data_IF_177347212668
#
_entry.id   IF_177347212668
#
_cell.length_a   1.000
_cell.length_b   1.000
_cell.length_c   1.000
_cell.angle_alpha   90.00
_cell.angle_beta   90.00
_cell.angle_gamma   90.00
#
_symmetry.space_group_name_H-M   'P 1'
#
loop_
_entity.id
_entity.type
_entity.pdbx_description
1 polymer ?
2 polymer ?
3 non-polymer ?
4 non-polymer ?
5 water ?
#
# COMPACT_ATOMS: atom_id res chain seq x y z
N UNK A 33 -9.34 -8.81 23.56
CA UNK A 33 -9.15 -8.91 22.10
C UNK A 33 -7.70 -8.71 21.70
N UNK A 34 -7.09 -9.69 20.99
CA UNK A 34 -5.68 -9.60 20.57
C UNK A 34 -5.48 -8.47 19.53
N UNK A 35 -4.25 -7.94 19.45
CA UNK A 35 -3.88 -6.87 18.54
C UNK A 35 -4.09 -7.26 17.08
N UNK A 36 -3.58 -8.43 16.66
CA UNK A 36 -3.75 -8.92 15.29
C UNK A 36 -5.26 -9.05 14.92
N UNK A 37 -6.13 -9.43 15.89
CA UNK A 37 -7.58 -9.52 15.61
C UNK A 37 -8.20 -8.13 15.37
N UNK A 38 -7.63 -7.07 15.98
CA UNK A 38 -8.10 -5.71 15.77
C UNK A 38 -7.64 -5.20 14.39
N UNK A 39 -6.54 -5.74 13.85
CA UNK A 39 -6.07 -5.37 12.49
C UNK A 39 -6.91 -6.13 11.48
N UNK A 40 -7.32 -7.35 11.83
CA UNK A 40 -8.14 -8.19 10.96
C UNK A 40 -9.55 -7.61 10.70
N UNK A 41 -10.26 -7.20 11.77
CA UNK A 41 -11.64 -6.70 11.65
C UNK A 41 -11.78 -5.45 10.82
N UNK A 42 -10.73 -4.63 10.72
CA UNK A 42 -10.73 -3.37 9.97
C UNK A 42 -10.30 -3.55 8.50
N UNK A 43 -10.10 -4.79 8.04
CA UNK A 43 -9.78 -5.03 6.63
C UNK A 43 -10.83 -4.38 5.75
N UNK A 44 -10.43 -3.51 4.79
CA UNK A 44 -11.44 -2.82 3.95
C UNK A 44 -12.25 -3.76 3.07
N UNK A 45 -13.50 -3.38 2.78
CA UNK A 45 -14.35 -4.16 1.87
C UNK A 45 -13.76 -4.14 0.44
N UNK A 46 -14.12 -5.14 -0.36
CA UNK A 46 -13.73 -5.30 -1.76
C UNK A 46 -14.54 -4.31 -2.59
N UNK A 47 -13.86 -3.40 -3.29
CA UNK A 47 -14.56 -2.42 -4.13
C UNK A 47 -14.56 -2.88 -5.57
N UNK A 48 -15.62 -2.55 -6.32
CA UNK A 48 -15.74 -2.90 -7.74
C UNK A 48 -15.27 -1.72 -8.57
N UNK A 49 -14.68 -1.99 -9.75
CA UNK A 49 -14.20 -0.94 -10.64
C UNK A 49 -15.32 -0.19 -11.37
N UNK A 50 -16.42 -0.89 -11.70
CA UNK A 50 -17.52 -0.37 -12.49
C UNK A 50 -17.14 -0.43 -13.97
N UNK A 51 -16.27 -1.40 -14.31
CA UNK A 51 -15.72 -1.59 -15.64
C UNK A 51 -16.67 -2.35 -16.58
N UNK A 52 -17.08 -1.66 -17.66
CA UNK A 52 -17.96 -2.21 -18.71
C UNK A 52 -17.18 -3.15 -19.63
N UNK A 53 -17.33 -4.45 -19.43
CA UNK A 53 -16.66 -5.48 -20.21
C UNK A 53 -17.19 -5.65 -21.66
N UNK A 54 -18.36 -5.01 -21.98
CA UNK A 54 -18.99 -5.10 -23.30
C UNK A 54 -18.29 -4.21 -24.34
N UNK A 55 -17.55 -3.19 -23.85
CA UNK A 55 -16.75 -2.24 -24.63
C UNK A 55 -15.31 -2.82 -24.59
N UNK A 56 -14.58 -2.87 -25.72
CA UNK A 56 -13.22 -3.46 -25.69
C UNK A 56 -12.22 -2.68 -24.82
N UNK A 57 -11.13 -3.38 -24.45
CA UNK A 57 -10.08 -2.86 -23.58
C UNK A 57 -9.16 -1.94 -24.32
N UNK A 58 -8.44 -1.14 -23.56
CA UNK A 58 -7.37 -0.26 -24.01
C UNK A 58 -6.64 0.10 -22.74
N UNK A 59 -5.34 0.41 -22.82
CA UNK A 59 -4.53 0.81 -21.67
C UNK A 59 -5.10 2.06 -21.03
N UNK A 60 -5.41 3.11 -21.84
CA UNK A 60 -5.96 4.37 -21.36
C UNK A 60 -7.23 4.14 -20.56
N UNK A 61 -8.15 3.31 -21.09
CA UNK A 61 -9.40 2.99 -20.42
C UNK A 61 -9.16 2.28 -19.10
N UNK A 62 -8.27 1.27 -19.09
CA UNK A 62 -7.98 0.50 -17.88
C UNK A 62 -7.31 1.38 -16.83
N UNK A 63 -6.27 2.14 -17.23
CA UNK A 63 -5.53 3.05 -16.33
C UNK A 63 -6.42 4.10 -15.71
N UNK A 64 -7.35 4.68 -16.51
CA UNK A 64 -8.29 5.70 -16.01
C UNK A 64 -9.19 5.10 -14.96
N UNK A 65 -9.82 3.93 -15.24
CA UNK A 65 -10.70 3.21 -14.32
C UNK A 65 -9.95 2.86 -13.03
N UNK A 66 -8.73 2.35 -13.17
CA UNK A 66 -7.90 1.96 -12.01
C UNK A 66 -7.52 3.15 -11.14
N UNK A 67 -7.31 4.34 -11.74
CA UNK A 67 -6.99 5.56 -11.00
C UNK A 67 -8.21 5.98 -10.22
N UNK A 68 -9.39 5.99 -10.88
CA UNK A 68 -10.67 6.32 -10.20
C UNK A 68 -10.92 5.34 -9.05
N UNK A 69 -10.74 4.03 -9.28
CA UNK A 69 -10.88 3.00 -8.24
C UNK A 69 -9.85 3.22 -7.12
N UNK A 70 -8.61 3.60 -7.48
CA UNK A 70 -7.55 3.86 -6.51
C UNK A 70 -7.88 4.99 -5.54
N UNK A 71 -8.63 6.01 -6.01
CA UNK A 71 -9.06 7.11 -5.18
C UNK A 71 -9.98 6.58 -4.10
N UNK A 72 -10.91 5.69 -4.48
CA UNK A 72 -11.86 5.06 -3.55
C UNK A 72 -11.17 4.14 -2.56
N UNK A 73 -10.09 3.47 -3.00
CA UNK A 73 -9.29 2.59 -2.14
C UNK A 73 -8.57 3.44 -1.08
N UNK A 74 -8.10 4.63 -1.49
CA UNK A 74 -7.35 5.52 -0.60
C UNK A 74 -8.27 6.18 0.44
N UNK A 75 -9.51 6.50 0.06
CA UNK A 75 -10.51 7.02 1.00
C UNK A 75 -10.78 5.91 2.03
N UNK A 76 -10.90 4.62 1.59
CA UNK A 76 -11.10 3.51 2.52
C UNK A 76 -9.87 3.30 3.41
N UNK A 77 -8.67 3.64 2.89
CA UNK A 77 -7.39 3.48 3.62
C UNK A 77 -7.27 4.45 4.77
N UNK A 78 -7.89 5.63 4.66
CA UNK A 78 -7.90 6.60 5.76
C UNK A 78 -8.77 6.03 6.91
N UNK A 79 -9.97 5.51 6.57
CA UNK A 79 -10.90 4.96 7.56
C UNK A 79 -10.22 3.79 8.26
N UNK A 80 -9.50 2.97 7.50
CA UNK A 80 -8.75 1.83 7.98
C UNK A 80 -7.68 2.27 9.00
N UNK A 81 -6.79 3.19 8.61
CA UNK A 81 -5.68 3.69 9.43
C UNK A 81 -6.18 4.26 10.75
N UNK A 82 -7.29 5.02 10.72
CA UNK A 82 -7.87 5.64 11.93
C UNK A 82 -8.31 4.58 12.94
N UNK A 83 -8.57 3.34 12.49
CA UNK A 83 -8.97 2.26 13.41
C UNK A 83 -7.78 1.36 13.82
N UNK A 84 -6.55 1.65 13.32
CA UNK A 84 -5.35 0.91 13.73
C UNK A 84 -5.02 1.35 15.16
N UNK A 85 -4.96 0.44 16.17
CA UNK A 85 -4.62 0.90 17.53
C UNK A 85 -3.33 1.72 17.60
N UNK A 86 -3.41 2.90 18.23
CA UNK A 86 -2.29 3.82 18.38
C UNK A 86 -2.15 4.90 17.31
N UNK A 87 -2.71 4.67 16.10
CA UNK A 87 -2.58 5.63 14.99
C UNK A 87 -3.13 7.03 15.31
N UNK A 88 -4.36 7.08 15.87
CA UNK A 88 -5.05 8.31 16.27
C UNK A 88 -4.37 9.05 17.42
N UNK A 89 -3.42 8.40 18.11
CA UNK A 89 -2.69 9.02 19.21
C UNK A 89 -1.53 9.86 18.70
N UNK A 90 -1.16 9.69 17.43
CA UNK A 90 -0.10 10.49 16.80
C UNK A 90 -0.68 11.87 16.48
N UNK A 91 0.18 12.87 16.33
CA UNK A 91 -0.25 14.21 15.94
C UNK A 91 -0.99 14.09 14.60
N UNK A 92 -2.04 14.90 14.41
CA UNK A 92 -2.81 14.91 13.17
C UNK A 92 -1.90 15.07 11.93
N UNK A 93 -0.85 15.92 12.03
CA UNK A 93 0.12 16.15 10.96
C UNK A 93 0.86 14.86 10.60
N UNK A 94 1.23 14.02 11.60
CA UNK A 94 1.91 12.72 11.43
C UNK A 94 0.97 11.72 10.77
N UNK A 95 -0.33 11.78 11.09
CA UNK A 95 -1.31 10.89 10.48
C UNK A 95 -1.39 11.18 8.99
N UNK A 96 -1.45 12.48 8.63
CA UNK A 96 -1.47 12.91 7.24
C UNK A 96 -0.18 12.53 6.53
N UNK A 97 0.97 12.75 7.18
CA UNK A 97 2.31 12.46 6.66
C UNK A 97 2.47 10.99 6.26
N UNK A 98 2.10 10.09 7.18
CA UNK A 98 2.23 8.64 7.02
C UNK A 98 1.35 8.10 5.93
N UNK A 99 0.11 8.58 5.82
CA UNK A 99 -0.78 8.13 4.75
C UNK A 99 -0.30 8.62 3.40
N UNK A 100 0.22 9.85 3.36
CA UNK A 100 0.77 10.40 2.11
C UNK A 100 2.04 9.72 1.63
N UNK A 101 2.93 9.29 2.53
CA UNK A 101 4.15 8.59 2.11
C UNK A 101 3.85 7.17 1.67
N UNK A 102 3.03 6.46 2.44
CA UNK A 102 2.78 5.03 2.32
C UNK A 102 1.68 4.63 1.37
N UNK A 103 0.84 5.56 0.90
CA UNK A 103 -0.31 5.26 0.03
C UNK A 103 -0.06 4.15 -1.03
N UNK A 104 0.96 4.29 -1.89
CA UNK A 104 1.24 3.29 -2.94
C UNK A 104 1.76 1.97 -2.36
N UNK A 105 2.48 2.05 -1.24
CA UNK A 105 2.98 0.86 -0.56
C UNK A 105 1.79 0.01 -0.05
N UNK A 106 0.82 0.66 0.58
CA UNK A 106 -0.41 0.05 1.08
C UNK A 106 -1.22 -0.59 -0.07
N UNK A 107 -1.38 0.15 -1.17
CA UNK A 107 -2.15 -0.32 -2.31
C UNK A 107 -1.49 -1.47 -3.05
N UNK A 108 -0.18 -1.39 -3.30
CA UNK A 108 0.56 -2.44 -3.97
C UNK A 108 0.52 -3.73 -3.12
N UNK A 109 0.71 -3.57 -1.80
CA UNK A 109 0.71 -4.70 -0.87
C UNK A 109 -0.68 -5.31 -0.72
N UNK A 110 -1.74 -4.48 -0.55
CA UNK A 110 -3.10 -5.01 -0.46
C UNK A 110 -3.49 -5.72 -1.78
N UNK A 111 -3.09 -5.15 -2.93
CA UNK A 111 -3.34 -5.76 -4.25
C UNK A 111 -2.58 -7.10 -4.43
N UNK A 112 -1.34 -7.13 -3.97
CA UNK A 112 -0.51 -8.35 -4.03
C UNK A 112 -1.16 -9.49 -3.27
N UNK A 113 -1.66 -9.20 -2.06
CA UNK A 113 -2.35 -10.20 -1.21
C UNK A 113 -3.61 -10.69 -1.90
N UNK A 114 -4.47 -9.75 -2.34
CA UNK A 114 -5.73 -10.02 -3.04
C UNK A 114 -5.46 -10.91 -4.26
N UNK A 115 -4.39 -10.62 -5.03
CA UNK A 115 -4.01 -11.38 -6.23
C UNK A 115 -3.47 -12.79 -5.90
N UNK A 116 -2.67 -12.88 -4.82
CA UNK A 116 -2.08 -14.12 -4.30
C UNK A 116 -3.17 -15.11 -3.84
N UNK A 117 -4.22 -14.59 -3.16
CA UNK A 117 -5.33 -15.40 -2.64
C UNK A 117 -6.34 -15.84 -3.70
N UNK A 118 -6.57 -15.00 -4.72
CA UNK A 118 -7.61 -15.26 -5.71
C UNK A 118 -7.19 -15.97 -6.99
N UNK A 119 -5.90 -15.93 -7.38
CA UNK A 119 -5.53 -16.51 -8.67
C UNK A 119 -4.37 -17.51 -8.71
N UNK A 120 -3.26 -17.28 -7.96
CA UNK A 120 -2.04 -18.13 -7.98
C UNK A 120 -1.30 -18.10 -9.34
N UNK A 121 -1.79 -17.28 -10.30
CA UNK A 121 -1.22 -17.10 -11.64
C UNK A 121 -0.69 -15.65 -11.79
N UNK A 122 -0.25 -15.29 -13.01
CA UNK A 122 0.22 -13.93 -13.31
C UNK A 122 -1.02 -13.07 -13.57
N UNK A 123 -1.82 -12.89 -12.50
CA UNK A 123 -3.08 -12.16 -12.50
C UNK A 123 -3.12 -11.08 -11.40
N UNK A 124 -3.61 -9.89 -11.74
CA UNK A 124 -3.78 -8.80 -10.78
C UNK A 124 -5.27 -8.57 -10.59
N UNK A 125 -5.74 -8.86 -9.38
CA UNK A 125 -7.14 -8.75 -8.99
C UNK A 125 -7.45 -7.40 -8.39
N UNK A 126 -7.40 -6.35 -9.23
CA UNK A 126 -7.70 -4.98 -8.83
C UNK A 126 -9.11 -4.87 -8.32
N UNK A 127 -10.06 -5.59 -8.95
CA UNK A 127 -11.48 -5.61 -8.56
C UNK A 127 -12.12 -6.88 -9.16
N UNK A 128 -13.23 -7.43 -8.61
CA UNK A 128 -13.83 -8.63 -9.22
C UNK A 128 -14.23 -8.43 -10.69
N UNK A 129 -14.63 -7.20 -11.04
CA UNK A 129 -15.02 -6.85 -12.42
C UNK A 129 -13.87 -6.26 -13.22
N UNK A 130 -12.65 -6.24 -12.67
CA UNK A 130 -11.50 -5.73 -13.41
C UNK A 130 -10.20 -6.46 -13.01
N UNK A 131 -9.99 -7.62 -13.65
CA UNK A 131 -8.81 -8.46 -13.43
C UNK A 131 -7.83 -8.27 -14.60
N UNK A 132 -6.55 -8.01 -14.27
CA UNK A 132 -5.50 -7.84 -15.27
C UNK A 132 -4.84 -9.20 -15.48
N UNK A 133 -5.22 -9.83 -16.59
CA UNK A 133 -4.72 -11.14 -16.99
C UNK A 133 -3.67 -10.98 -18.08
N UNK A 134 -3.13 -12.10 -18.61
CA UNK A 134 -2.10 -12.13 -19.65
C UNK A 134 -2.47 -11.32 -20.91
N UNK A 135 -3.72 -11.45 -21.42
CA UNK A 135 -4.22 -10.71 -22.60
C UNK A 135 -4.17 -9.18 -22.33
N UNK A 136 -4.67 -8.74 -21.16
CA UNK A 136 -4.64 -7.34 -20.75
C UNK A 136 -3.22 -6.85 -20.51
N UNK A 137 -2.34 -7.75 -20.03
CA UNK A 137 -0.92 -7.48 -19.78
C UNK A 137 -0.15 -7.11 -21.06
N UNK A 138 -0.63 -7.58 -22.24
CA UNK A 138 0.03 -7.31 -23.54
C UNK A 138 -0.32 -5.94 -24.13
N UNK A 139 -1.29 -5.22 -23.52
CA UNK A 139 -1.71 -3.89 -23.98
C UNK A 139 -0.53 -2.92 -23.83
N UNK A 140 -0.38 -1.93 -24.74
CA UNK A 140 0.78 -1.03 -24.65
C UNK A 140 1.00 -0.39 -23.30
N UNK A 141 2.23 -0.48 -22.78
CA UNK A 141 2.70 0.07 -21.51
C UNK A 141 2.02 -0.53 -20.29
N UNK A 142 1.11 -1.51 -20.45
CA UNK A 142 0.42 -2.15 -19.31
C UNK A 142 1.39 -2.90 -18.39
N UNK A 143 2.25 -3.74 -18.97
CA UNK A 143 3.21 -4.58 -18.25
C UNK A 143 4.26 -3.81 -17.47
N UNK A 144 4.81 -2.71 -18.04
CA UNK A 144 5.87 -1.91 -17.41
C UNK A 144 5.47 -1.38 -16.02
N UNK A 145 4.16 -1.22 -15.78
CA UNK A 145 3.64 -0.79 -14.48
C UNK A 145 3.14 -1.99 -13.67
N UNK A 146 2.42 -2.92 -14.32
CA UNK A 146 1.85 -4.10 -13.72
C UNK A 146 2.87 -5.10 -13.19
N UNK A 147 4.10 -5.13 -13.77
CA UNK A 147 5.16 -6.04 -13.34
C UNK A 147 5.62 -5.77 -11.92
N UNK A 148 5.57 -4.51 -11.47
CA UNK A 148 5.95 -4.15 -10.10
C UNK A 148 4.96 -4.72 -9.09
N UNK A 149 3.67 -4.76 -9.47
CA UNK A 149 2.55 -5.29 -8.70
C UNK A 149 2.65 -6.82 -8.69
N UNK A 150 3.04 -7.43 -9.85
CA UNK A 150 3.24 -8.87 -10.00
C UNK A 150 4.37 -9.38 -9.12
N UNK A 151 5.46 -8.60 -8.97
CA UNK A 151 6.56 -8.92 -8.07
C UNK A 151 6.04 -9.17 -6.64
N UNK A 152 5.17 -8.25 -6.12
CA UNK A 152 4.57 -8.34 -4.78
C UNK A 152 3.80 -9.67 -4.59
N UNK A 153 2.81 -9.95 -5.46
CA UNK A 153 2.01 -11.20 -5.36
C UNK A 153 2.86 -12.42 -5.55
N UNK A 154 3.92 -12.33 -6.39
CA UNK A 154 4.87 -13.42 -6.64
C UNK A 154 5.65 -13.77 -5.37
N UNK A 155 6.14 -12.74 -4.65
CA UNK A 155 6.89 -12.89 -3.40
C UNK A 155 6.05 -13.43 -2.23
N UNK A 156 4.78 -12.99 -2.11
CA UNK A 156 3.86 -13.48 -1.06
C UNK A 156 3.58 -14.96 -1.29
N UNK A 157 3.40 -15.35 -2.57
CA UNK A 157 3.20 -16.73 -3.01
C UNK A 157 4.49 -17.56 -2.78
N UNK A 158 5.67 -17.00 -3.12
CA UNK A 158 6.95 -17.68 -2.91
C UNK A 158 7.25 -17.89 -1.40
N UNK A 159 6.94 -16.88 -0.57
CA UNK A 159 7.21 -16.99 0.88
C UNK A 159 6.04 -17.63 1.68
N UNK A 160 4.92 -17.96 1.00
CA UNK A 160 3.70 -18.55 1.60
C UNK A 160 3.25 -17.74 2.83
N UNK A 161 3.16 -16.43 2.62
CA UNK A 161 2.75 -15.46 3.64
C UNK A 161 1.33 -15.79 4.14
N UNK A 162 1.17 -15.82 5.45
CA UNK A 162 -0.11 -16.11 6.11
C UNK A 162 -0.90 -14.82 6.24
N UNK A 163 -2.20 -14.94 6.56
CA UNK A 163 -3.11 -13.81 6.76
C UNK A 163 -2.65 -12.92 7.91
N UNK A 164 -2.25 -13.52 9.04
CA UNK A 164 -1.79 -12.75 10.22
C UNK A 164 -0.46 -12.04 9.99
N UNK A 165 0.46 -12.67 9.26
CA UNK A 165 1.75 -12.08 8.89
C UNK A 165 1.47 -10.87 7.97
N UNK A 166 0.60 -11.06 6.96
CA UNK A 166 0.19 -10.03 6.02
C UNK A 166 -0.41 -8.78 6.70
N UNK A 167 -1.31 -8.98 7.69
CA UNK A 167 -1.95 -7.88 8.43
C UNK A 167 -0.91 -7.05 9.19
N UNK A 168 0.07 -7.73 9.83
CA UNK A 168 1.12 -7.03 10.57
C UNK A 168 2.00 -6.24 9.62
N UNK A 169 2.41 -6.88 8.51
CA UNK A 169 3.24 -6.31 7.46
C UNK A 169 2.59 -5.08 6.84
N UNK A 170 1.27 -5.15 6.55
CA UNK A 170 0.57 -4.00 5.95
C UNK A 170 0.52 -2.82 6.89
N UNK A 171 0.27 -3.04 8.20
CA UNK A 171 0.31 -1.93 9.18
C UNK A 171 1.75 -1.36 9.21
N UNK A 172 2.78 -2.24 9.09
CA UNK A 172 4.18 -1.77 9.10
C UNK A 172 4.52 -0.92 7.89
N UNK A 173 3.86 -1.21 6.74
CA UNK A 173 4.05 -0.40 5.54
C UNK A 173 3.50 1.02 5.72
N UNK A 174 2.46 1.18 6.53
CA UNK A 174 1.95 2.52 6.85
C UNK A 174 3.01 3.30 7.64
N UNK A 175 3.80 2.59 8.43
CA UNK A 175 4.84 3.14 9.30
C UNK A 175 6.23 2.93 8.71
N UNK A 176 6.36 2.85 7.36
CA UNK A 176 7.63 2.55 6.68
C UNK A 176 8.48 3.74 6.26
N UNK A 177 7.92 4.96 6.22
CA UNK A 177 8.67 6.18 5.89
C UNK A 177 8.21 7.33 6.76
N UNK A 178 9.15 8.19 7.13
CA UNK A 178 8.91 9.37 7.97
C UNK A 178 9.58 10.56 7.31
N UNK A 179 9.28 11.83 7.71
CA UNK A 179 10.04 12.97 7.12
C UNK A 179 11.49 12.95 7.59
N UNK A 180 12.38 13.55 6.79
CA UNK A 180 13.82 13.70 7.03
C UNK A 180 14.12 14.15 8.48
N UNK A 181 13.32 15.10 9.01
CA UNK A 181 13.51 15.61 10.37
C UNK A 181 12.54 14.96 11.39
N UNK A 182 12.00 13.80 11.01
CA UNK A 182 11.10 13.04 11.86
C UNK A 182 9.69 13.59 11.99
N UNK A 183 8.89 12.86 12.76
CA UNK A 183 7.50 13.16 13.04
C UNK A 183 7.33 14.07 14.27
N UNK A 184 6.16 14.69 14.44
CA UNK A 184 5.89 15.51 15.63
C UNK A 184 5.83 14.60 16.86
N UNK A 185 5.22 13.41 16.73
CA UNK A 185 5.11 12.40 17.79
C UNK A 185 6.06 11.22 17.49
N UNK A 186 7.35 11.52 17.21
CA UNK A 186 8.37 10.53 16.85
C UNK A 186 8.58 9.43 17.92
N UNK A 187 8.62 9.83 19.20
CA UNK A 187 8.80 8.92 20.33
C UNK A 187 7.67 7.89 20.35
N UNK A 188 6.40 8.37 20.34
CA UNK A 188 5.22 7.51 20.32
C UNK A 188 5.20 6.62 19.04
N UNK A 189 5.53 7.18 17.87
CA UNK A 189 5.61 6.43 16.61
C UNK A 189 6.59 5.24 16.73
N UNK A 190 7.79 5.49 17.29
CA UNK A 190 8.81 4.46 17.47
C UNK A 190 8.30 3.35 18.37
N UNK A 191 7.47 3.70 19.37
CA UNK A 191 6.87 2.73 20.29
C UNK A 191 5.78 1.90 19.58
N UNK A 192 4.94 2.54 18.76
CA UNK A 192 3.86 1.90 18.00
C UNK A 192 4.46 0.97 16.95
N UNK A 193 5.49 1.44 16.21
CA UNK A 193 6.15 0.63 15.20
C UNK A 193 6.82 -0.60 15.84
N UNK A 194 7.47 -0.42 17.02
CA UNK A 194 8.06 -1.56 17.72
C UNK A 194 6.99 -2.58 18.11
N UNK A 195 5.82 -2.12 18.60
CA UNK A 195 4.68 -2.97 18.96
C UNK A 195 4.27 -3.84 17.74
N UNK A 196 4.13 -3.22 16.54
CA UNK A 196 3.71 -3.96 15.35
C UNK A 196 4.84 -4.84 14.78
N UNK A 197 6.12 -4.54 15.06
CA UNK A 197 7.23 -5.42 14.68
C UNK A 197 7.13 -6.70 15.55
N UNK A 198 6.79 -6.55 16.85
CA UNK A 198 6.62 -7.66 17.79
C UNK A 198 5.42 -8.52 17.38
N UNK A 199 4.36 -7.87 16.84
CA UNK A 199 3.18 -8.54 16.35
C UNK A 199 3.53 -9.44 15.18
N UNK A 200 4.40 -8.94 14.25
CA UNK A 200 4.86 -9.73 13.10
C UNK A 200 5.58 -10.98 13.59
N UNK A 201 6.45 -10.82 14.59
CA UNK A 201 7.17 -11.92 15.23
C UNK A 201 6.22 -12.98 15.77
N UNK A 202 5.12 -12.55 16.45
CA UNK A 202 4.10 -13.47 17.00
C UNK A 202 3.38 -14.25 15.89
N UNK A 203 3.07 -13.59 14.75
CA UNK A 203 2.42 -14.24 13.60
C UNK A 203 3.35 -15.29 12.99
N UNK A 204 4.68 -15.01 12.97
CA UNK A 204 5.69 -15.94 12.45
C UNK A 204 5.77 -17.18 13.35
N UNK A 205 5.87 -17.00 14.69
CA UNK A 205 6.01 -18.09 15.69
C UNK A 205 4.85 -19.12 15.56
N UNK A 206 3.64 -18.64 15.20
CA UNK A 206 2.43 -19.45 14.96
C UNK A 206 2.60 -20.47 13.82
N UNK A 207 3.61 -20.28 12.93
CA UNK A 207 3.89 -21.23 11.84
C UNK A 207 4.57 -22.51 12.39
N UNK A 208 4.69 -22.60 13.73
CA UNK A 208 5.21 -23.69 14.57
C UNK A 208 6.60 -24.24 14.19
N UNK A 209 7.44 -23.37 13.60
CA UNK A 209 8.81 -23.73 13.25
C UNK A 209 9.73 -23.59 14.45
N UNK A 210 11.00 -24.04 14.29
CA UNK A 210 11.99 -23.92 15.37
C UNK A 210 12.56 -22.49 15.45
N UNK A 211 13.40 -22.22 16.47
CA UNK A 211 14.05 -20.92 16.71
C UNK A 211 14.85 -20.39 15.50
N UNK A 212 15.53 -21.31 14.77
CA UNK A 212 16.34 -20.98 13.59
C UNK A 212 15.46 -20.64 12.38
N UNK A 213 14.34 -21.39 12.19
CA UNK A 213 13.40 -21.21 11.09
C UNK A 213 12.62 -19.92 11.26
N UNK A 214 12.32 -19.56 12.54
CA UNK A 214 11.60 -18.35 12.93
C UNK A 214 12.43 -17.12 12.62
N UNK A 215 13.71 -17.15 12.97
CA UNK A 215 14.66 -16.06 12.72
C UNK A 215 14.87 -15.86 11.21
N UNK A 216 14.88 -16.98 10.44
CA UNK A 216 15.00 -16.99 8.97
C UNK A 216 13.75 -16.38 8.33
N UNK A 217 12.55 -16.69 8.86
CA UNK A 217 11.30 -16.15 8.35
C UNK A 217 11.20 -14.66 8.64
N UNK A 218 11.64 -14.23 9.85
CA UNK A 218 11.63 -12.81 10.20
C UNK A 218 12.50 -12.02 9.23
N UNK A 219 13.68 -12.57 8.92
CA UNK A 219 14.65 -12.03 7.99
C UNK A 219 14.02 -11.92 6.60
N UNK A 220 13.32 -12.98 6.12
CA UNK A 220 12.68 -13.03 4.80
C UNK A 220 11.52 -12.04 4.66
N UNK A 221 10.65 -11.98 5.68
CA UNK A 221 9.49 -11.09 5.61
C UNK A 221 9.86 -9.60 5.73
N UNK A 222 10.89 -9.28 6.54
CA UNK A 222 11.34 -7.89 6.70
C UNK A 222 12.17 -7.47 5.48
N UNK A 223 12.76 -8.46 4.76
CA UNK A 223 13.49 -8.23 3.52
C UNK A 223 12.46 -7.85 2.44
N UNK A 224 11.29 -8.53 2.41
CA UNK A 224 10.19 -8.19 1.49
C UNK A 224 9.65 -6.78 1.80
N UNK A 225 9.52 -6.42 3.09
CA UNK A 225 9.06 -5.10 3.53
C UNK A 225 10.05 -4.04 3.04
N UNK A 226 11.37 -4.28 3.25
CA UNK A 226 12.41 -3.39 2.74
C UNK A 226 12.26 -3.19 1.22
N UNK A 227 12.10 -4.30 0.46
CA UNK A 227 11.97 -4.26 -1.00
C UNK A 227 10.74 -3.49 -1.48
N UNK A 228 9.72 -3.28 -0.61
CA UNK A 228 8.54 -2.51 -0.98
C UNK A 228 8.91 -1.05 -1.30
N UNK A 229 9.98 -0.48 -0.69
CA UNK A 229 10.46 0.87 -1.01
C UNK A 229 10.84 0.99 -2.50
N UNK A 230 11.52 -0.06 -3.05
CA UNK A 230 11.94 -0.07 -4.46
C UNK A 230 10.77 -0.31 -5.37
N UNK A 231 9.85 -1.23 -4.97
CA UNK A 231 8.63 -1.53 -5.74
C UNK A 231 7.89 -0.20 -5.97
N UNK A 232 7.70 0.58 -4.89
CA UNK A 232 6.98 1.84 -4.87
C UNK A 232 7.69 2.91 -5.65
N UNK A 233 9.04 2.97 -5.54
CA UNK A 233 9.81 3.94 -6.30
C UNK A 233 9.57 3.77 -7.81
N UNK A 234 9.57 2.51 -8.30
CA UNK A 234 9.32 2.21 -9.70
C UNK A 234 7.88 2.58 -10.08
N UNK A 235 6.91 2.27 -9.21
CA UNK A 235 5.50 2.57 -9.46
C UNK A 235 5.30 4.08 -9.56
N UNK A 236 5.91 4.85 -8.63
CA UNK A 236 5.79 6.30 -8.56
C UNK A 236 6.48 7.02 -9.69
N UNK A 237 7.58 6.46 -10.21
CA UNK A 237 8.28 7.06 -11.34
C UNK A 237 7.33 7.21 -12.52
N UNK A 238 6.62 6.13 -12.85
CA UNK A 238 5.66 6.09 -13.94
C UNK A 238 4.39 6.88 -13.57
N UNK A 239 3.90 6.69 -12.34
CA UNK A 239 2.71 7.38 -11.85
C UNK A 239 2.86 8.91 -11.84
N UNK A 240 3.99 9.44 -11.33
CA UNK A 240 4.29 10.88 -11.29
C UNK A 240 4.35 11.48 -12.71
N UNK A 241 5.02 10.79 -13.66
CA UNK A 241 5.15 11.20 -15.07
C UNK A 241 3.78 11.31 -15.75
N UNK A 242 2.93 10.29 -15.57
CA UNK A 242 1.58 10.19 -16.13
C UNK A 242 0.69 11.33 -15.58
N UNK A 243 0.81 11.60 -14.25
CA UNK A 243 0.05 12.67 -13.59
C UNK A 243 0.48 14.06 -14.13
N UNK A 244 1.78 14.31 -14.22
CA UNK A 244 2.33 15.60 -14.67
C UNK A 244 2.14 15.90 -16.17
N UNK A 245 2.19 14.87 -17.02
CA UNK A 245 2.01 15.07 -18.46
C UNK A 245 0.52 15.11 -18.79
N UNK A 246 -0.04 16.31 -18.79
CA UNK A 246 -1.46 16.54 -19.08
C UNK A 246 -1.87 16.14 -20.52
N UNK A 247 -0.90 16.08 -21.47
CA UNK A 247 -1.16 15.68 -22.86
C UNK A 247 -1.52 14.18 -22.99
N UNK A 248 -1.29 13.35 -21.94
CA UNK A 248 -1.65 11.94 -21.92
C UNK A 248 -3.16 11.74 -21.64
N UNK A 249 -3.83 12.79 -21.11
CA UNK A 249 -5.26 12.78 -20.77
C UNK A 249 -5.62 11.67 -19.79
N UNK A 250 -4.67 11.34 -18.87
CA UNK A 250 -4.92 10.30 -17.87
C UNK A 250 -5.37 11.03 -16.61
N UNK A 251 -6.64 10.84 -16.27
CA UNK A 251 -7.26 11.48 -15.11
C UNK A 251 -6.96 10.74 -13.82
N UNK A 252 -6.82 11.52 -12.74
CA UNK A 252 -6.66 11.05 -11.39
C UNK A 252 -7.76 11.72 -10.58
N UNK A 253 -8.44 10.97 -9.67
CA UNK A 253 -9.46 11.61 -8.83
C UNK A 253 -8.78 12.47 -7.78
N UNK A 254 -9.55 13.38 -7.20
CA UNK A 254 -9.11 14.34 -6.18
C UNK A 254 -8.22 13.69 -5.10
N UNK A 255 -8.63 12.54 -4.54
CA UNK A 255 -7.84 11.86 -3.50
C UNK A 255 -6.40 11.59 -3.98
N UNK A 256 -6.26 11.02 -5.20
CA UNK A 256 -4.90 10.71 -5.69
C UNK A 256 -4.17 11.96 -6.16
N UNK A 257 -4.87 12.89 -6.87
CA UNK A 257 -4.22 14.13 -7.33
C UNK A 257 -3.61 14.88 -6.12
N UNK A 258 -4.37 14.99 -5.03
CA UNK A 258 -3.93 15.62 -3.77
C UNK A 258 -2.68 14.94 -3.16
N UNK A 259 -2.66 13.60 -3.07
CA UNK A 259 -1.50 12.89 -2.54
C UNK A 259 -0.28 13.11 -3.45
N UNK A 260 -0.42 12.91 -4.77
CA UNK A 260 0.66 13.10 -5.75
C UNK A 260 1.22 14.54 -5.71
N UNK A 261 0.33 15.55 -5.65
CA UNK A 261 0.70 16.97 -5.59
C UNK A 261 1.55 17.22 -4.34
N UNK A 262 1.18 16.61 -3.21
CA UNK A 262 1.90 16.73 -1.94
C UNK A 262 3.25 16.02 -1.99
N UNK A 263 3.28 14.80 -2.54
CA UNK A 263 4.45 13.92 -2.56
C UNK A 263 5.54 14.34 -3.50
N UNK A 264 5.20 14.79 -4.73
CA UNK A 264 6.20 15.20 -5.73
C UNK A 264 7.24 16.19 -5.11
N UNK A 265 6.87 17.34 -4.46
CA UNK A 265 7.93 18.20 -3.88
C UNK A 265 8.72 17.56 -2.73
N UNK A 266 8.13 16.64 -1.99
CA UNK A 266 8.80 15.97 -0.87
C UNK A 266 9.96 15.12 -1.39
N UNK A 267 9.72 14.34 -2.47
CA UNK A 267 10.76 13.57 -3.15
C UNK A 267 11.83 14.47 -3.78
N UNK A 268 11.45 15.61 -4.42
CA UNK A 268 12.49 16.46 -5.03
C UNK A 268 13.35 17.23 -4.00
N UNK A 269 12.82 17.45 -2.78
CA UNK A 269 13.55 18.14 -1.70
C UNK A 269 14.26 17.16 -0.77
N UNK A 270 14.23 15.87 -1.13
CA UNK A 270 14.83 14.78 -0.37
C UNK A 270 14.15 14.59 0.98
N UNK A 271 12.94 15.16 1.14
CA UNK A 271 12.18 15.09 2.37
C UNK A 271 11.50 13.74 2.55
N UNK A 272 12.30 12.70 2.83
CA UNK A 272 11.83 11.33 3.08
C UNK A 272 12.93 10.47 3.68
N UNK A 273 12.60 9.79 4.79
CA UNK A 273 13.48 8.87 5.46
C UNK A 273 12.77 7.53 5.34
N UNK A 274 13.36 6.61 4.55
CA UNK A 274 12.79 5.30 4.28
C UNK A 274 13.34 4.34 5.31
N UNK A 275 12.50 3.89 6.23
CA UNK A 275 12.92 2.97 7.28
C UNK A 275 13.17 1.58 6.72
N UNK A 276 14.33 1.01 7.07
CA UNK A 276 14.79 -0.31 6.64
C UNK A 276 15.10 -1.17 7.83
N UNK A 277 14.79 -2.47 7.71
CA UNK A 277 15.06 -3.49 8.72
C UNK A 277 16.50 -3.98 8.54
N UNK A 278 16.99 -4.03 7.27
CA UNK A 278 18.34 -4.51 6.88
C UNK A 278 19.17 -3.45 6.17
N UNK A 279 20.49 -3.63 6.17
CA UNK A 279 21.46 -2.75 5.51
C UNK A 279 22.12 -3.45 4.33
N UNK B 2 -3.92 23.15 1.54
CA UNK B 2 -3.00 22.07 1.19
C UNK B 2 -3.35 20.75 1.89
N UNK B 3 -3.73 19.73 1.10
CA UNK B 3 -4.18 18.38 1.51
C UNK B 3 -5.53 18.44 2.22
N UNK B 4 -6.46 19.23 1.65
CA UNK B 4 -7.81 19.50 2.17
C UNK B 4 -8.66 18.24 2.36
N UNK B 5 -8.70 17.36 1.34
CA UNK B 5 -9.50 16.14 1.40
C UNK B 5 -9.00 15.21 2.48
N UNK B 6 -7.69 14.94 2.49
CA UNK B 6 -7.11 14.06 3.49
C UNK B 6 -7.35 14.57 4.91
N UNK B 7 -7.15 15.88 5.17
CA UNK B 7 -7.38 16.41 6.52
C UNK B 7 -8.84 16.24 6.92
N UNK B 8 -9.78 16.48 5.96
CA UNK B 8 -11.22 16.29 6.18
C UNK B 8 -11.55 14.85 6.57
N UNK B 9 -11.00 13.87 5.82
CA UNK B 9 -11.24 12.45 6.07
C UNK B 9 -10.70 12.00 7.45
N UNK B 10 -9.57 12.56 7.86
CA UNK B 10 -8.98 12.23 9.15
C UNK B 10 -9.73 12.92 10.31
N UNK B 11 -10.33 14.10 10.06
CA UNK B 11 -11.00 14.89 11.09
C UNK B 11 -12.45 14.62 11.27
N UNK B 12 -13.17 14.21 10.20
CA UNK B 12 -14.58 13.89 10.30
C UNK B 12 -14.78 12.65 11.21
N UNK B 13 -16.02 12.40 11.65
CA UNK B 13 -16.32 11.20 12.43
C UNK B 13 -16.77 10.13 11.43
N UNK B 14 -16.14 8.93 11.46
CA UNK B 14 -16.49 7.86 10.52
C UNK B 14 -17.83 7.17 10.81
X LIG C 1 -4.73 -0.10 2.93
X LIG C 1 -5.44 0.28 1.76
X LIG C 1 -5.65 -0.99 3.78
X LIG C 1 -6.06 -2.09 3.01
X LIG D 1 -2.37 5.48 -9.12
X LIG D 1 -1.86 4.37 -10.04
X LIG D 1 -2.70 3.10 -9.94
X LIG D 1 -2.25 2.00 -10.88
X LIG D 1 -1.16 1.18 -10.57
X LIG D 1 -0.74 0.19 -11.45
X LIG D 1 -1.42 -0.01 -12.64
X LIG D 1 -2.54 0.78 -12.94
X LIG D 1 -2.94 1.80 -12.08
X LIG D 1 -2.60 2.59 -8.60
X LIG D 1 -3.46 1.68 -8.11
X LIG D 1 -2.97 0.73 -7.20
X LIG D 1 -3.80 -0.16 -6.60
X LIG D 1 -5.18 -0.11 -6.86
X LIG D 1 -5.69 0.84 -7.78
X LIG D 1 -4.83 1.76 -8.39
X LIG D 1 -7.12 0.60 -7.86
X LIG D 1 -7.43 -0.38 -7.06
X LIG D 1 -6.27 -0.87 -6.45
X LIG D 1 -6.27 -1.90 -5.51
X LIG D 1 -7.01 -3.06 -5.76
X LIG D 1 -7.09 -4.08 -4.82
X LIG D 1 -6.42 -3.91 -3.61
X LIG D 1 -5.69 -2.74 -3.33
X LIG D 1 -5.62 -1.73 -4.27
X LIG D 1 -6.47 -4.88 -2.69
X LIG D 1 -1.85 4.84 -11.43
X LIG D 1 -0.74 4.77 -12.20
X LIG D 1 0.33 4.33 -11.79
X LIG D 1 -0.85 5.22 -13.65
X LIG D 1 0.15 6.14 -13.92
X LIG D 1 -0.66 4.11 -14.45
X LIG D 1 -2.06 5.80 -13.98
#
# INVERSE_FOLDING_TARGET
>A
GSIQQATTGVSQETSENPGDKTIVPATLPQLTPTLVSLLEVIEPEVLYAGYDSSVPDSTWRIMTTLNMLGGRQMIAAVKWAKAIPGFRNLHLDDQMTLLQYSWMSLMAFALGWRSYRQSSANLLCFAPDLIINEQRMTLPDMYDQCKHMLYVSSELHRLQVSYEEYLCMKTLLLLSSVPKDGLKSQELFDEIRMTYIKELGKAIVKREGNSSQNWQRFYQLTKLLDSMHEVVENLLNYCFQTFLDKTMSIEFPEMLAEIITNQIPKYSNGNIKKLLFHQK
>B
KENALLRYLLDKDD
>C hetero
1 EDO C1 O1 C2 O2
>D hetero
1 R8C C1 C2 C4 C6 C7 C8 C9 C10 C11 O12 C13 C14 C15 C16 C17 C18 C19 N20 N21 C22 C23 C24 C25 C26 C27 F28 N29 C30 O31 C32 F33 F34 F35
#
